data_IF_495978952662
#
_entry.id   IF_495978952662
#
_cell.length_a   1.000
_cell.length_b   1.000
_cell.length_c   1.000
_cell.angle_alpha   90.00
_cell.angle_beta   90.00
_cell.angle_gamma   90.00
#
_symmetry.space_group_name_H-M   'P 1'
#
loop_
_entity.id
_entity.type
_entity.pdbx_description
1 polymer ?
#
# COMPACT_ATOMS: atom_id res chain seq x y z
N UNK A 1 -19.67 26.16 23.48
CA UNK A 1 -19.29 24.34 23.38
C UNK A 1 -19.99 23.64 22.53
N UNK A 2 -21.19 23.54 23.58
CA UNK A 2 -21.98 22.45 22.94
C UNK A 2 -21.97 22.28 21.58
N UNK A 3 -21.80 23.32 20.67
CA UNK A 3 -22.49 23.42 19.31
C UNK A 3 -21.58 22.59 18.74
N UNK A 4 -20.11 22.98 18.95
CA UNK A 4 -19.06 22.93 18.54
C UNK A 4 -18.45 20.87 19.26
N UNK A 5 -18.48 20.79 19.84
CA UNK A 5 -18.74 19.24 20.38
C UNK A 5 -19.68 18.31 19.57
N UNK A 6 -20.53 18.76 19.03
CA UNK A 6 -22.20 18.12 18.25
C UNK A 6 -21.42 18.07 17.22
N UNK A 7 -21.13 19.19 16.56
CA UNK A 7 -20.59 19.14 15.29
C UNK A 7 -19.49 18.58 14.88
N UNK A 8 -18.04 18.58 15.80
CA UNK A 8 -17.11 17.37 15.65
C UNK A 8 -17.26 15.97 15.73
N UNK A 9 -18.35 15.90 16.66
CA UNK A 9 -18.90 13.96 16.81
C UNK A 9 -19.40 14.11 15.65
N UNK A 10 -20.09 14.57 14.76
CA UNK A 10 -21.13 14.37 13.29
C UNK A 10 -19.99 14.55 12.50
N UNK A 11 -18.81 14.55 12.05
CA UNK A 11 -17.66 14.75 11.24
C UNK A 11 -16.87 13.46 11.16
N UNK A 12 -16.67 12.96 12.70
CA UNK A 12 -16.18 11.34 12.71
C UNK A 12 -17.04 10.51 12.80
N UNK A 13 -18.24 10.56 12.82
CA UNK A 13 -19.27 9.37 12.32
C UNK A 13 -19.78 9.66 10.91
N UNK A 14 -19.47 10.57 10.57
CA UNK A 14 -19.96 10.31 9.17
C UNK A 14 -18.70 9.81 8.15
N UNK A 15 -17.34 10.21 8.22
CA UNK A 15 -16.55 9.82 8.05
C UNK A 15 -16.01 7.98 8.19
N UNK A 16 -16.51 7.51 9.38
CA UNK A 16 -16.48 6.04 9.55
C UNK A 16 -17.72 5.51 8.34
N UNK A 17 -18.96 6.39 8.78
CA UNK A 17 -20.14 5.75 7.53
C UNK A 17 -19.48 5.33 6.52
N UNK A 18 -18.58 6.30 5.74
CA UNK A 18 -18.12 5.93 4.39
C UNK A 18 -17.18 5.16 4.15
N UNK A 19 -16.22 5.07 5.10
CA UNK A 19 -15.28 3.71 5.28
C UNK A 19 -15.82 2.66 5.39
N UNK A 20 -17.09 2.42 6.30
CA UNK A 20 -17.87 1.17 5.64
C UNK A 20 -18.29 0.94 4.40
N UNK A 21 -18.79 2.07 3.56
CA UNK A 21 -19.40 2.12 2.68
C UNK A 21 -17.97 1.90 1.16
N UNK A 22 -16.64 2.18 1.35
CA UNK A 22 -15.92 1.90 0.55
C UNK A 22 -15.64 0.23 0.94
N UNK A 23 -15.58 -0.10 1.82
CA UNK A 23 -15.33 -1.56 2.03
C UNK A 23 -16.83 -2.52 1.28
N UNK A 24 -17.61 -2.11 1.48
CA UNK A 24 -18.81 -2.71 0.78
C UNK A 24 -18.65 -2.48 -0.99
N UNK A 25 -18.38 -1.15 -1.24
CA UNK A 25 -18.07 -1.15 -2.71
C UNK A 25 -16.72 -1.89 -3.22
N UNK A 26 -15.76 -2.02 -2.42
CA UNK A 26 -13.88 -2.59 -2.37
C UNK A 26 -15.19 -4.14 -2.97
N UNK A 27 -15.94 -4.95 -1.96
CA UNK A 27 -16.27 -6.10 -2.11
C UNK A 27 -16.89 -6.37 -3.41
N UNK A 28 -17.76 -5.84 -3.73
CA UNK A 28 -18.76 -5.65 -4.77
C UNK A 28 -17.62 -5.33 -6.22
N UNK A 29 -16.69 -4.80 -6.10
CA UNK A 29 -15.87 -4.12 -6.92
C UNK A 29 -14.62 -5.83 -7.30
N UNK A 30 -14.44 -6.47 -6.08
CA UNK A 30 -13.69 -7.73 -6.36
C UNK A 30 -14.37 -8.71 -7.10
N UNK A 31 -15.91 -8.72 -6.72
CA UNK A 31 -17.12 -9.52 -7.03
C UNK A 31 -16.95 -9.42 -9.33
N UNK A 32 -17.17 -8.21 -9.28
CA UNK A 32 -17.31 -7.70 -10.97
C UNK A 32 -16.22 -7.68 -11.56
N UNK A 33 -14.82 -7.67 -10.62
CA UNK A 33 -13.73 -7.72 -11.23
C UNK A 33 -13.02 -9.13 -11.87
N UNK A 34 -13.34 -9.89 -10.87
CA UNK A 34 -13.06 -11.54 -11.22
C UNK A 34 -13.93 -11.89 -12.41
N UNK A 35 -15.24 -11.30 -12.46
CA UNK A 35 -16.03 -12.39 -13.21
C UNK A 35 -16.31 -11.65 -14.65
N UNK A 36 -15.74 -10.11 -15.17
CA UNK A 36 -15.75 -10.10 -16.22
C UNK A 36 -14.20 -10.00 -17.20
N UNK A 37 -14.66 -11.10 -17.68
CA UNK A 37 -13.25 -11.80 -18.53
C UNK A 37 -12.79 -11.01 -19.75
N UNK A 38 -13.90 -9.96 -20.23
CA UNK A 38 -13.97 -9.57 -21.90
C UNK A 38 -12.16 -8.92 -21.95
N UNK A 39 -11.77 -8.88 -23.41
CA UNK A 39 -10.42 -8.01 -23.47
C UNK A 39 -10.95 -6.73 -23.73
N UNK A 40 -9.82 -6.15 -23.66
CA UNK A 40 -9.32 -4.92 -23.34
C UNK A 40 -9.07 -4.19 -24.59
N UNK A 41 -10.29 -3.19 -25.25
CA UNK A 41 -9.89 -3.03 -26.75
C UNK A 41 -8.65 -1.79 -26.91
N UNK A 42 -8.39 -1.41 -26.34
CA UNK A 42 -7.60 -0.12 -26.32
C UNK A 42 -6.27 -0.32 -25.85
N UNK A 43 -6.01 -1.43 -25.84
CA UNK A 43 -4.18 -2.06 -25.05
C UNK A 43 -3.52 -1.99 -26.09
N UNK A 44 -2.33 -1.11 -26.21
CA UNK A 44 -1.22 -1.31 -27.33
C UNK A 44 -0.30 -2.49 -27.37
N UNK A 45 -0.65 -2.71 -28.59
CA UNK A 45 0.37 -4.54 -28.88
C UNK A 45 1.72 -3.89 -28.23
N UNK A 46 2.19 -3.18 -29.00
CA UNK A 46 3.50 -3.25 -28.08
C UNK A 46 4.06 -2.87 -26.57
N UNK A 47 2.88 -3.36 -25.99
CA UNK A 47 2.69 -3.66 -24.63
C UNK A 47 2.73 -5.19 -24.06
N UNK A 48 2.24 -6.12 -24.99
CA UNK A 48 2.29 -7.38 -24.92
C UNK A 48 0.88 -8.09 -24.77
N UNK A 49 0.46 -8.45 -24.32
CA UNK A 49 -0.70 -9.19 -24.19
C UNK A 49 -1.75 -8.41 -22.84
N UNK A 50 -2.74 -7.86 -23.02
CA UNK A 50 -3.81 -7.31 -22.86
C UNK A 50 -4.05 -8.17 -21.42
N UNK A 51 -4.48 -7.22 -20.84
CA UNK A 51 -5.04 -7.86 -19.18
C UNK A 51 -6.75 -7.82 -19.28
N UNK A 52 -7.48 -8.49 -18.91
CA UNK A 52 -8.67 -8.14 -19.03
C UNK A 52 -9.45 -6.65 -18.37
N UNK A 53 -10.68 -6.62 -18.65
CA UNK A 53 -11.33 -5.57 -18.41
C UNK A 53 -11.60 -5.56 -17.17
N UNK A 54 -11.85 -6.51 -16.74
CA UNK A 54 -11.73 -7.10 -15.32
C UNK A 54 -11.12 -6.62 -14.51
N UNK A 55 -9.52 -6.97 -14.93
CA UNK A 55 -8.35 -7.02 -14.04
C UNK A 55 -8.78 -5.26 -14.04
N UNK A 56 -8.49 -4.35 -14.95
CA UNK A 56 -8.20 -3.24 -15.19
C UNK A 56 -8.88 -2.28 -14.30
N UNK A 57 -10.46 -2.54 -14.32
CA UNK A 57 -11.37 -2.23 -13.22
C UNK A 57 -11.11 -2.51 -12.19
N UNK A 58 -11.13 -3.64 -11.71
CA UNK A 58 -10.47 -4.09 -10.14
C UNK A 58 -8.89 -2.95 -9.51
N UNK A 59 -8.15 -2.74 -10.70
CA UNK A 59 -6.61 -2.44 -10.24
C UNK A 59 -7.02 -1.01 -9.94
N UNK A 60 -7.73 -0.36 -10.98
CA UNK A 60 -8.23 1.25 -10.90
C UNK A 60 -9.17 1.53 -9.49
N UNK A 61 -10.44 0.26 -9.76
CA UNK A 61 -10.92 0.59 -8.70
C UNK A 61 -10.34 0.73 -6.76
N UNK A 62 -9.42 -0.24 -6.81
CA UNK A 62 -8.85 -1.10 -5.54
C UNK A 62 -7.70 0.29 -5.46
N UNK A 63 -7.08 0.94 -6.22
CA UNK A 63 -6.55 2.21 -6.23
C UNK A 63 -7.77 3.36 -5.76
N UNK A 64 -8.17 3.69 -6.07
CA UNK A 64 -9.39 4.49 -5.79
C UNK A 64 -9.90 4.45 -4.37
N UNK A 65 -10.33 3.06 -3.70
CA UNK A 65 -10.67 2.60 -2.40
C UNK A 65 -9.48 2.82 -1.29
N UNK A 66 -8.49 2.45 -2.17
CA UNK A 66 -6.83 2.83 -1.40
C UNK A 66 -6.54 4.30 -1.09
N UNK A 67 -7.02 5.08 -1.94
CA UNK A 67 -6.62 6.42 -1.86
C UNK A 67 -7.90 6.94 -1.08
N UNK A 68 -8.68 6.60 -1.16
CA UNK A 68 -9.87 7.27 -0.11
C UNK A 68 -9.99 7.17 1.04
N UNK A 69 -9.75 5.43 1.15
CA UNK A 69 -9.58 4.99 2.74
C UNK A 69 -8.51 6.12 3.33
N UNK A 70 -7.24 6.03 2.65
CA UNK A 70 -6.43 6.41 3.26
C UNK A 70 -6.86 7.70 3.71
N UNK A 71 -7.15 8.58 2.96
CA UNK A 71 -7.41 10.39 2.86
C UNK A 71 -8.42 10.08 4.45
N UNK A 72 -9.36 9.33 4.35
CA UNK A 72 -10.63 9.29 5.50
C UNK A 72 -9.39 8.96 6.71
N UNK A 73 -9.20 7.64 6.77
CA UNK A 73 -8.49 7.17 7.79
C UNK A 73 -7.71 8.33 9.00
N UNK A 74 -6.57 8.78 7.38
CA UNK A 74 -5.55 10.11 8.15
C UNK A 74 -6.69 11.27 8.50
N UNK A 75 -7.64 11.90 8.42
CA UNK A 75 -7.84 12.96 8.95
C UNK A 75 -8.79 12.67 10.10
N UNK A 76 -9.51 11.65 10.85
CA UNK A 76 -9.44 10.85 11.83
C UNK A 76 -8.33 10.77 12.73
N UNK A 77 -6.98 10.87 12.49
CA UNK A 77 -5.93 10.90 13.37
C UNK A 77 -5.66 11.90 14.34
N UNK A 78 -5.21 11.91 15.13
CA UNK A 78 -5.21 12.98 15.94
C UNK A 78 -3.18 13.36 15.26
N UNK A 79 -3.07 14.62 15.45
CA UNK A 79 -2.19 15.19 15.55
C UNK A 79 -0.41 14.62 15.67
N UNK A 80 -0.11 14.14 16.89
CA UNK A 80 0.39 13.55 17.21
C UNK A 80 0.88 12.18 16.73
N UNK A 81 0.15 11.17 16.27
CA UNK A 81 -0.01 10.14 15.34
C UNK A 81 0.00 10.78 13.81
N UNK A 82 -0.01 11.80 13.31
CA UNK A 82 0.22 12.06 12.02
C UNK A 82 1.52 12.37 12.08
N UNK A 83 2.07 13.46 12.96
CA UNK A 83 3.51 13.64 13.38
C UNK A 83 4.54 12.15 13.28
N UNK A 84 4.42 11.27 14.07
CA UNK A 84 5.15 9.92 14.52
C UNK A 84 4.74 9.57 12.80
N UNK A 85 3.56 9.39 11.51
CA UNK A 85 3.90 9.14 11.05
C UNK A 85 4.92 9.66 9.78
N UNK A 86 4.86 10.76 9.72
CA UNK A 86 5.60 11.93 8.91
C UNK A 86 6.59 11.39 9.13
N UNK A 87 7.17 11.21 10.49
CA UNK A 87 8.84 11.00 10.76
C UNK A 87 9.19 9.95 10.48
N UNK A 88 8.58 9.11 10.86
CA UNK A 88 8.95 7.37 10.65
C UNK A 88 8.84 6.88 8.95
N UNK A 89 7.77 7.92 7.97
CA UNK A 89 8.09 7.34 6.50
C UNK A 89 8.61 8.13 6.08
N UNK A 90 9.93 9.33 6.69
CA UNK A 90 11.15 10.06 6.13
C UNK A 90 12.08 9.48 6.69
N UNK A 91 12.21 9.48 7.69
CA UNK A 91 13.69 8.68 8.71
C UNK A 91 13.40 7.48 8.54
N UNK A 92 12.42 6.87 8.56
CA UNK A 92 12.35 5.10 8.70
C UNK A 92 12.29 4.38 7.52
N UNK A 93 11.18 4.84 6.81
CA UNK A 93 11.01 4.17 5.71
C UNK A 93 11.88 4.06 4.52
N UNK A 94 12.44 5.50 3.99
CA UNK A 94 13.55 5.66 3.22
C UNK A 94 14.68 5.18 3.68
N UNK A 95 15.32 5.59 5.07
CA UNK A 95 16.43 4.51 4.92
C UNK A 95 16.68 3.48 4.73
N UNK A 96 15.44 2.70 5.62
CA UNK A 96 15.05 0.98 4.94
C UNK A 96 14.56 0.22 4.02
N UNK A 97 14.08 1.40 3.06
CA UNK A 97 14.27 1.04 1.52
C UNK A 97 15.81 1.18 1.11
N UNK A 98 16.31 2.19 1.38
CA UNK A 98 18.31 2.20 0.55
C UNK A 98 19.10 1.23 1.25
N UNK A 99 18.53 1.14 2.69
CA UNK A 99 19.44 -0.16 3.37
C UNK A 99 19.14 -1.53 2.80
N UNK A 100 18.01 -1.89 3.10
CA UNK A 100 17.14 -3.26 2.43
C UNK A 100 17.89 -3.16 0.61
N UNK A 101 17.35 -1.82 -0.30
CA UNK A 101 18.12 -2.04 -1.44
C UNK A 101 19.17 -2.43 -1.57
N UNK A 102 20.00 -1.89 -0.45
CA UNK A 102 21.97 -1.91 -0.57
C UNK A 102 21.84 -3.73 -0.07
N UNK A 103 21.42 -4.04 0.56
CA UNK A 103 21.39 -5.52 1.03
C UNK A 103 21.14 -6.40 0.25
N UNK A 104 20.12 -6.37 -1.13
CA UNK A 104 19.87 -7.26 -1.76
C UNK A 104 20.78 -7.19 -3.00
N UNK A 105 21.21 -6.16 -3.54
CA UNK A 105 22.42 -5.69 -3.96
C UNK A 105 23.55 -6.48 -3.93
N UNK A 106 24.07 -6.43 -2.59
CA UNK A 106 24.85 -7.35 -2.17
C UNK A 106 25.26 -8.44 -1.82
N UNK A 107 24.00 -9.01 -1.62
CA UNK A 107 23.53 -10.38 -1.78
C UNK A 107 23.36 -11.32 -3.19
N UNK A 108 23.11 -9.88 -4.26
CA UNK A 108 23.22 -10.42 -5.46
C UNK A 108 24.69 -10.62 -6.12
N UNK A 109 25.62 -9.98 -6.07
CA UNK A 109 26.79 -10.09 -6.20
C UNK A 109 27.33 -10.71 -5.01
N UNK A 110 27.13 -10.92 -4.45
CA UNK A 110 27.55 -12.43 -3.30
C UNK A 110 27.17 -13.98 -3.76
N UNK A 111 26.76 -14.23 -4.79
CA UNK A 111 26.02 -14.91 -5.37
C UNK A 111 24.81 -15.61 -4.73
N UNK A 112 24.89 -15.15 -3.95
CA UNK A 112 23.24 -15.93 -2.76
C UNK A 112 21.99 -15.94 -3.82
N UNK A 113 21.26 -16.84 -3.41
CA UNK A 113 20.56 -17.58 -4.14
C UNK A 113 18.97 -16.60 -3.72
N UNK A 114 18.70 -15.47 -4.56
CA UNK A 114 17.30 -14.67 -3.56
C UNK A 114 16.27 -15.37 -3.86
N UNK A 115 15.89 -16.91 -5.05
CA UNK A 115 14.73 -17.08 -4.73
C UNK A 115 14.74 -18.28 -3.98
N UNK A 116 14.00 -18.50 -3.06
CA UNK A 116 13.94 -20.41 -2.76
C UNK A 116 13.48 -20.92 -4.16
N UNK A 117 14.75 -22.36 -3.99
CA UNK A 117 14.79 -23.41 -4.39
C UNK A 117 13.04 -24.06 -5.35
N UNK A 118 12.13 -24.02 -4.19
CA UNK A 118 10.51 -24.16 -4.81
C UNK A 118 10.13 -23.24 -6.04
N UNK A 119 10.51 -21.75 -6.17
CA UNK A 119 10.52 -20.64 -6.50
C UNK A 119 10.80 -20.78 -8.09
N UNK A 120 10.38 -20.58 -9.43
CA UNK A 120 10.28 -20.86 -10.93
C UNK A 120 11.37 -19.23 -10.77
N UNK A 121 12.92 -19.50 -11.22
CA UNK A 121 13.60 -19.14 -11.46
C UNK A 121 13.50 -17.91 -12.48
N UNK A 122 12.35 -17.18 -13.09
CA UNK A 122 11.52 -16.58 -14.31
C UNK A 122 12.07 -14.78 -13.91
N UNK A 123 12.18 -13.91 -15.10
CA UNK A 123 12.18 -12.81 -15.27
C UNK A 123 11.11 -11.99 -14.12
N UNK A 124 9.92 -12.42 -14.23
CA UNK A 124 8.41 -12.25 -13.14
C UNK A 124 8.79 -12.12 -12.25
N UNK A 125 9.82 -14.10 -11.63
CA UNK A 125 9.42 -13.67 -10.21
C UNK A 125 10.78 -13.14 -9.14
N UNK A 126 11.70 -12.37 -10.32
CA UNK A 126 13.02 -11.95 -9.61
C UNK A 126 12.27 -10.31 -9.74
N UNK A 127 11.73 -9.66 -10.37
CA UNK A 127 10.76 -8.22 -10.54
C UNK A 127 9.95 -8.27 -9.16
N UNK A 128 8.91 -9.85 -9.12
CA UNK A 128 8.09 -9.78 -7.97
C UNK A 128 8.81 -9.50 -6.50
N UNK A 129 9.88 -10.15 -6.57
CA UNK A 129 10.68 -10.61 -5.81
C UNK A 129 11.51 -9.15 -5.16
N UNK A 130 12.15 -8.40 -5.68
CA UNK A 130 12.44 -7.07 -5.89
C UNK A 130 11.39 -6.10 -5.29
N UNK A 131 9.93 -5.80 -5.54
CA UNK A 131 9.13 -5.38 -5.65
C UNK A 131 8.34 -5.49 -4.04
N UNK A 132 8.94 -6.79 -3.72
CA UNK A 132 8.17 -6.97 -2.56
C UNK A 132 9.34 -6.80 -1.24
N UNK A 133 10.61 -6.97 -1.44
CA UNK A 133 11.59 -6.77 -0.87
C UNK A 133 11.70 -5.14 -0.74
N UNK A 134 11.47 -4.46 -1.79
CA UNK A 134 11.58 -2.94 -1.98
C UNK A 134 10.27 -2.58 -0.57
N UNK A 135 8.96 -2.87 -0.70
CA UNK A 135 8.08 -2.87 0.28
C UNK A 135 8.24 -2.81 1.90
N UNK A 136 8.85 -4.65 1.87
CA UNK A 136 9.46 -5.36 2.69
C UNK A 136 9.99 -4.50 3.73
N UNK A 137 11.15 -3.66 3.41
CA UNK A 137 12.38 -3.07 3.70
C UNK A 137 11.84 -1.75 4.11
N UNK A 138 11.14 -0.76 3.46
CA UNK A 138 10.69 0.49 3.80
C UNK A 138 9.65 0.41 4.91
N UNK A 139 8.76 -1.06 5.21
CA UNK A 139 7.72 -1.51 6.16
C UNK A 139 8.76 -1.66 7.47
N UNK A 140 9.60 -2.10 7.42
CA UNK A 140 10.72 -2.63 8.34
C UNK A 140 11.19 -1.31 9.13
N UNK A 141 12.00 -0.07 8.31
CA UNK A 141 12.52 0.48 8.64
C UNK A 141 11.57 1.44 9.40
N UNK A 142 10.23 2.01 8.27
CA UNK A 142 9.06 2.32 8.69
C UNK A 142 8.63 2.18 10.15
N UNK A 143 8.83 0.59 10.43
CA UNK A 143 8.20 0.58 11.68
C UNK A 143 9.02 0.59 12.90
N UNK A 144 10.68 0.39 12.76
CA UNK A 144 11.29 0.53 13.94
C UNK A 144 11.45 2.27 14.37
N UNK A 145 11.12 3.25 13.20
CA UNK A 145 11.46 4.71 13.70
C UNK A 145 9.94 5.17 14.01
N UNK A 146 8.83 4.31 13.54
CA UNK A 146 7.28 4.54 14.64
C UNK A 146 7.63 4.28 15.84
N UNK A 147 7.99 3.08 16.06
CA UNK A 147 8.24 2.23 17.87
C UNK A 147 9.04 3.26 18.45
N UNK A 148 10.50 3.72 17.79
CA UNK A 148 11.50 4.81 18.88
C UNK A 148 10.78 5.94 18.75
N UNK A 149 9.97 6.60 18.02
CA UNK A 149 9.30 7.75 18.20
C UNK A 149 8.28 7.99 19.23
N UNK A 150 8.01 6.98 19.80
CA UNK A 150 6.83 6.74 20.94
C UNK A 150 7.89 6.46 22.28
N UNK A 151 8.67 5.72 21.82
CA UNK A 151 9.69 5.12 23.21
C UNK A 151 10.37 6.48 23.70
N UNK A 152 10.97 7.44 22.54
CA UNK A 152 11.61 8.71 22.95
C UNK A 152 10.43 9.92 23.43
N UNK A 153 9.65 9.11 23.27
CA UNK A 153 8.40 10.54 23.97
C UNK A 153 7.53 10.13 24.91
N UNK A 154 7.53 9.40 25.43
CA UNK A 154 7.30 8.63 26.94
C UNK A 154 7.41 9.45 27.74
#
# INVERSE_FOLDING_TARGET
MNTEITTAAGAVAADKRKLDDLTVALCALTVVGVSAASATPFWPEAWGRAPSIGVVVLAAGLAVFLALHTLYWWRALDEAAKEAHKWAWWWGGNLGFIVGGAAVVIAALAGVNLLPAAAPHTDAALIALGVVAAFAAQAVGYGIAWCGWWIARR
#
